data_IF_412597160981
#
_entry.id   IF_412597160981
#
_cell.length_a   1.000
_cell.length_b   1.000
_cell.length_c   1.000
_cell.angle_alpha   90.00
_cell.angle_beta   90.00
_cell.angle_gamma   90.00
#
_symmetry.space_group_name_H-M   'P 1'
#
loop_
_entity.id
_entity.type
_entity.pdbx_description
1 polymer ?
#
# COMPACT_ATOMS: atom_id res chain seq x y z
N UNK A 1 -36.32 6.71 -31.74
CA UNK A 1 -35.16 6.77 -31.37
C UNK A 1 -35.27 5.87 -30.02
N UNK A 2 -34.92 4.80 -29.77
CA UNK A 2 -35.18 4.13 -28.31
C UNK A 2 -34.93 5.10 -27.40
N UNK A 3 -35.86 5.05 -26.05
CA UNK A 3 -35.68 5.88 -24.99
C UNK A 3 -34.50 5.82 -24.31
N UNK A 4 -33.64 4.70 -24.55
CA UNK A 4 -31.95 4.43 -23.92
C UNK A 4 -31.50 5.31 -24.75
N UNK A 5 -31.11 5.70 -25.95
CA UNK A 5 -30.65 5.77 -27.30
C UNK A 5 -30.83 7.36 -26.80
N UNK A 6 -32.22 8.14 -26.65
CA UNK A 6 -32.10 9.39 -26.68
C UNK A 6 -31.79 9.93 -25.10
N UNK A 7 -31.70 8.94 -23.83
CA UNK A 7 -30.88 9.48 -22.93
C UNK A 7 -29.75 9.15 -22.67
N UNK A 8 -28.69 8.42 -23.36
CA UNK A 8 -27.09 8.18 -23.56
C UNK A 8 -26.99 9.57 -24.54
N UNK A 9 -27.45 9.87 -25.93
CA UNK A 9 -27.49 11.15 -26.24
C UNK A 9 -27.24 12.42 -25.30
N UNK A 10 -28.58 12.51 -24.39
CA UNK A 10 -28.61 13.99 -23.50
C UNK A 10 -27.17 13.51 -22.74
N UNK A 11 -26.88 12.57 -21.88
CA UNK A 11 -25.78 12.68 -21.18
C UNK A 11 -24.49 12.76 -21.85
N UNK A 12 -24.40 12.68 -22.98
CA UNK A 12 -23.31 13.13 -24.16
C UNK A 12 -23.25 14.23 -24.16
N UNK A 13 -24.35 14.64 -24.61
CA UNK A 13 -24.80 16.25 -24.68
C UNK A 13 -24.13 17.21 -23.93
N UNK A 14 -24.59 16.84 -23.00
CA UNK A 14 -24.77 17.70 -21.17
C UNK A 14 -24.02 17.12 -20.33
N UNK A 15 -22.74 16.06 -20.26
CA UNK A 15 -22.46 15.63 -19.04
C UNK A 15 -22.12 15.97 -17.53
N UNK A 16 -21.99 17.26 -17.83
CA UNK A 16 -21.55 17.96 -16.72
C UNK A 16 -23.35 18.48 -16.13
N UNK A 17 -24.66 17.95 -16.34
CA UNK A 17 -25.96 18.04 -15.58
C UNK A 17 -26.39 16.51 -15.67
N UNK A 18 -25.84 15.77 -16.11
CA UNK A 18 -26.16 14.48 -15.80
C UNK A 18 -25.27 13.29 -15.50
N UNK A 19 -23.90 13.63 -15.47
CA UNK A 19 -23.13 13.03 -14.23
C UNK A 19 -23.45 12.27 -12.75
N UNK A 20 -23.41 11.55 -12.53
CA UNK A 20 -24.02 10.67 -11.14
C UNK A 20 -23.42 12.19 -10.26
N UNK A 21 -21.92 12.49 -10.07
CA UNK A 21 -21.69 13.23 -9.00
C UNK A 21 -22.19 14.39 -8.91
N UNK A 22 -23.28 14.91 -10.07
CA UNK A 22 -24.22 16.12 -10.18
C UNK A 22 -24.83 15.89 -10.04
N UNK A 23 -25.67 14.78 -9.58
CA UNK A 23 -27.07 14.81 -9.14
C UNK A 23 -27.54 14.60 -7.69
N UNK A 24 -28.42 15.44 -7.22
CA UNK A 24 -28.77 15.61 -6.16
C UNK A 24 -28.86 14.32 -5.44
N UNK A 25 -28.23 13.98 -3.88
CA UNK A 25 -28.32 13.42 -3.31
C UNK A 25 -29.79 12.97 -2.44
N UNK A 26 -30.60 11.98 -3.25
CA UNK A 26 -31.86 11.79 -2.51
C UNK A 26 -31.76 11.40 -0.85
N UNK A 27 -32.71 12.52 -0.34
CA UNK A 27 -33.46 11.75 1.27
C UNK A 27 -32.42 12.36 1.88
N UNK A 28 -30.94 13.16 1.34
CA UNK A 28 -29.56 14.09 2.38
C UNK A 28 -29.59 14.71 2.38
N UNK A 29 -29.37 15.61 3.33
CA UNK A 29 -29.59 17.22 3.57
C UNK A 29 -27.78 17.54 4.19
N UNK A 30 -27.54 18.59 4.62
CA UNK A 30 -26.46 19.18 5.20
C UNK A 30 -25.91 18.84 6.57
N UNK A 31 -26.96 18.08 7.01
CA UNK A 31 -26.54 17.12 8.20
C UNK A 31 -26.02 15.92 7.91
N UNK A 32 -25.97 15.85 6.61
CA UNK A 32 -25.87 14.42 6.61
C UNK A 32 -24.12 14.22 6.20
N UNK A 33 -23.91 15.59 5.74
CA UNK A 33 -22.21 15.92 5.37
C UNK A 33 -21.28 16.28 6.57
N UNK A 34 -20.20 15.48 7.14
CA UNK A 34 -19.21 15.67 8.05
C UNK A 34 -18.92 16.75 7.84
N UNK A 35 -19.14 17.93 8.48
CA UNK A 35 -18.19 18.95 8.74
C UNK A 35 -16.97 19.22 8.96
N UNK A 36 -16.72 18.08 10.29
CA UNK A 36 -15.49 18.24 10.77
C UNK A 36 -14.02 18.30 9.53
N UNK A 37 -14.62 16.80 9.10
CA UNK A 37 -13.45 16.51 7.66
C UNK A 37 -13.52 17.46 6.43
N UNK A 38 -14.82 18.06 6.29
CA UNK A 38 -15.12 19.32 5.21
C UNK A 38 -14.08 20.06 5.66
N UNK A 39 -14.01 20.51 7.13
CA UNK A 39 -13.13 22.12 7.63
C UNK A 39 -12.04 21.35 7.56
N UNK A 40 -11.14 20.23 7.93
CA UNK A 40 -9.79 19.44 7.91
C UNK A 40 -9.41 19.91 6.27
N UNK A 41 -9.89 19.24 5.56
CA UNK A 41 -9.28 19.22 3.87
C UNK A 41 -9.66 20.84 3.41
N UNK A 42 -10.64 21.64 3.94
CA UNK A 42 -9.91 22.91 3.65
C UNK A 42 -8.76 23.74 4.44
N UNK A 43 -8.55 23.26 5.53
CA UNK A 43 -7.26 23.48 6.08
C UNK A 43 -6.15 23.31 5.19
N UNK A 44 -6.16 22.17 4.91
CA UNK A 44 -5.09 21.28 3.92
C UNK A 44 -4.56 22.09 2.44
N UNK A 45 -6.36 22.18 1.63
CA UNK A 45 -6.00 22.99 0.69
C UNK A 45 -5.32 24.81 0.80
N UNK A 46 -5.63 25.38 2.28
CA UNK A 46 -5.66 26.84 2.73
C UNK A 46 -4.08 26.40 2.88
N UNK A 47 -3.61 25.68 3.84
CA UNK A 47 -1.89 25.48 4.34
C UNK A 47 -0.98 25.69 2.44
N UNK A 48 -1.58 24.44 2.07
CA UNK A 48 -0.72 24.28 0.55
C UNK A 48 -1.07 25.44 -0.62
N UNK A 49 -1.80 26.93 -0.19
CA UNK A 49 -2.06 27.82 -1.12
C UNK A 49 -3.17 27.63 -1.87
N UNK A 50 -3.82 26.57 -2.24
CA UNK A 50 -4.70 26.25 -2.91
C UNK A 50 -6.21 26.49 -3.20
N UNK A 51 -6.57 26.86 -1.71
CA UNK A 51 -7.56 27.59 -1.23
C UNK A 51 -6.95 29.45 -0.51
N UNK A 52 -7.94 30.08 -0.46
CA UNK A 52 -7.94 31.58 0.50
C UNK A 52 -8.18 31.19 1.64
N UNK A 53 -7.61 31.96 2.58
CA UNK A 53 -7.47 31.75 4.06
C UNK A 53 -9.19 32.09 4.24
N UNK A 54 -9.52 32.83 3.99
CA UNK A 54 -11.29 33.32 4.25
C UNK A 54 -11.83 31.98 4.04
N UNK A 55 -11.85 30.81 3.11
CA UNK A 55 -12.18 29.83 3.58
C UNK A 55 -12.31 29.25 4.69
N UNK A 56 -11.66 29.47 5.76
CA UNK A 56 -11.17 28.88 7.06
C UNK A 56 -12.31 29.28 8.17
N UNK A 57 -13.06 30.69 7.60
CA UNK A 57 -14.20 31.23 8.47
C UNK A 57 -15.25 31.28 7.58
N UNK A 58 -15.49 31.28 6.41
CA UNK A 58 -16.94 31.13 5.86
C UNK A 58 -17.86 30.45 6.12
N UNK A 59 -19.00 30.13 6.49
CA UNK A 59 -20.34 29.94 6.65
C UNK A 59 -20.20 27.91 5.57
N UNK A 60 -20.48 27.11 6.45
CA UNK A 60 -20.53 25.89 6.14
C UNK A 60 -20.61 25.72 4.96
N UNK A 61 -22.46 25.93 4.22
CA UNK A 61 -23.36 26.05 3.40
C UNK A 61 -22.75 26.45 2.10
N UNK A 62 -21.32 27.53 2.20
CA UNK A 62 -20.78 28.86 1.65
C UNK A 62 -19.76 28.11 1.10
N UNK A 63 -18.77 27.11 1.59
CA UNK A 63 -18.05 26.54 1.52
C UNK A 63 -18.28 25.27 0.71
N UNK A 64 -19.22 24.85 1.02
CA UNK A 64 -19.78 23.92 -0.10
C UNK A 64 -20.50 23.97 -1.60
N UNK A 65 -20.96 25.10 -1.25
CA UNK A 65 -21.11 25.80 -2.42
C UNK A 65 -19.57 26.52 -3.48
N UNK A 66 -19.25 26.70 -3.10
CA UNK A 66 -17.65 27.26 -3.35
C UNK A 66 -16.83 26.23 -4.02
N UNK A 67 -17.04 24.59 -3.01
CA UNK A 67 -16.96 23.39 -3.89
C UNK A 67 -17.95 23.07 -5.08
N UNK A 68 -18.37 23.51 -5.24
CA UNK A 68 -19.33 22.71 -6.13
C UNK A 68 -20.76 21.55 -5.52
N UNK A 69 -20.69 21.15 -4.30
CA UNK A 69 -21.01 20.59 -3.59
C UNK A 69 -22.63 20.50 -3.34
N UNK A 70 -22.93 21.23 -3.76
CA UNK A 70 -24.53 21.51 -3.49
C UNK A 70 -25.41 21.75 -5.55
N UNK A 71 -26.89 21.20 -4.84
CA UNK A 71 -27.41 21.72 -5.64
C UNK A 71 -28.88 22.60 -5.31
N UNK A 72 -28.50 23.34 -5.63
CA UNK A 72 -30.19 24.37 -4.54
C UNK A 72 -30.45 24.52 -3.08
N UNK A 73 -28.68 24.49 -3.01
CA UNK A 73 -28.85 24.37 -1.52
C UNK A 73 -28.96 22.85 -0.83
N UNK A 74 -28.72 21.77 -1.29
CA UNK A 74 -29.27 20.30 -0.97
C UNK A 74 -27.57 19.39 -1.95
N UNK A 75 -27.44 18.32 -0.97
CA UNK A 75 -25.93 18.12 -1.27
C UNK A 75 -26.08 17.45 -2.63
N UNK A 76 -25.44 17.44 -3.35
CA UNK A 76 -25.06 16.55 -5.00
C UNK A 76 -24.30 15.02 -4.08
N UNK A 77 -24.19 14.28 -5.03
CA UNK A 77 -23.12 12.73 -4.73
C UNK A 77 -22.02 13.01 -4.55
N UNK A 78 -21.65 13.85 -5.45
CA UNK A 78 -20.16 14.04 -4.92
C UNK A 78 -19.86 14.51 -3.17
N UNK A 79 -20.80 15.37 -3.04
CA UNK A 79 -20.84 15.57 -1.43
C UNK A 79 -21.06 14.33 -0.29
N UNK A 80 -21.47 13.53 -0.42
CA UNK A 80 -21.82 12.41 -0.34
C UNK A 80 -20.58 11.26 -0.14
N UNK A 81 -19.99 11.00 -1.65
CA UNK A 81 -19.24 10.53 -2.06
C UNK A 81 -18.03 10.73 -1.10
N UNK A 82 -17.63 11.70 -1.03
CA UNK A 82 -16.46 12.55 -0.20
C UNK A 82 -16.53 13.02 1.00
N UNK A 83 -18.06 13.67 1.47
CA UNK A 83 -17.46 14.15 3.01
C UNK A 83 -19.37 13.08 3.86
N UNK A 84 -19.75 12.32 3.04
CA UNK A 84 -21.09 11.74 4.18
C UNK A 84 -20.85 11.12 4.97
N UNK A 85 -21.54 11.53 6.10
CA UNK A 85 -21.20 10.54 7.11
C UNK A 85 -22.00 9.09 7.02
N UNK A 86 -22.73 8.96 6.57
CA UNK A 86 -23.34 7.49 6.06
C UNK A 86 -23.74 7.88 4.75
N UNK A 87 -23.59 6.41 4.12
CA UNK A 87 -23.38 5.74 2.79
C UNK A 87 -24.06 4.36 1.99
N UNK A 88 -25.11 3.96 3.19
CA UNK A 88 -26.18 2.98 3.21
C UNK A 88 -26.44 3.16 2.00
N UNK A 89 -27.09 4.16 1.45
CA UNK A 89 -28.17 3.95 0.35
C UNK A 89 -27.17 4.14 -1.34
N UNK A 90 -25.82 3.82 -0.83
CA UNK A 90 -24.82 4.17 -2.28
C UNK A 90 -24.05 2.56 -2.04
N UNK A 91 -24.43 2.01 -3.14
CA UNK A 91 -23.98 0.65 -3.03
C UNK A 91 -22.67 0.43 -3.87
N UNK A 92 -22.58 1.30 -4.64
CA UNK A 92 -21.08 1.65 -5.56
C UNK A 92 -20.22 2.14 -4.88
N UNK A 93 -20.65 2.96 -3.40
CA UNK A 93 -19.47 3.10 -2.46
C UNK A 93 -18.93 2.01 -1.74
N UNK A 94 -18.41 0.83 -2.50
CA UNK A 94 -17.94 0.14 -1.93
C UNK A 94 -16.36 -0.25 -2.83
N UNK A 95 -15.60 -1.02 -1.46
CA UNK A 95 -14.31 -1.39 -2.07
C UNK A 95 -14.57 -3.18 -1.52
N UNK A 96 -13.96 -3.83 -2.64
CA UNK A 96 -13.37 -5.62 -2.42
C UNK A 96 -11.88 -5.16 -2.04
N UNK A 97 -11.71 -5.98 -1.08
CA UNK A 97 -9.88 -6.69 -0.46
C UNK A 97 -9.69 -7.77 -0.63
N UNK A 98 -8.74 -8.61 -1.06
CA UNK A 98 -8.35 -9.97 -1.27
C UNK A 98 -6.95 -10.33 -0.77
N UNK A 99 -6.28 -11.04 -0.24
CA UNK A 99 -5.18 -11.44 -0.20
C UNK A 99 -5.20 -12.96 -0.45
N UNK A 100 -5.36 -13.32 -1.41
CA UNK A 100 -5.03 -14.44 -2.32
C UNK A 100 -3.36 -15.26 -1.85
N UNK A 101 -3.98 -16.67 -2.01
CA UNK A 101 -2.86 -17.31 -1.98
C UNK A 101 -2.37 -18.20 -3.23
N UNK A 102 -0.82 -17.94 -3.52
CA UNK A 102 -0.48 -18.15 -5.31
C UNK A 102 -0.57 -16.48 -5.74
N UNK A 103 -0.48 -17.20 -7.05
CA UNK A 103 -0.94 -16.25 -8.16
C UNK A 103 -2.62 -16.20 -8.80
N UNK A 104 -3.52 -17.05 -8.35
CA UNK A 104 -4.64 -17.25 -8.60
C UNK A 104 -5.70 -16.90 -7.94
N UNK A 105 -7.02 -16.71 -7.89
CA UNK A 105 -7.93 -16.31 -7.16
C UNK A 105 -8.70 -17.23 -6.44
N UNK A 106 -8.14 -18.34 -6.11
CA UNK A 106 -8.91 -20.26 -6.10
C UNK A 106 -9.07 -19.75 -4.29
N UNK A 107 -7.96 -19.00 -3.70
CA UNK A 107 -7.82 -19.38 -2.11
C UNK A 107 -7.45 -17.95 -1.85
N UNK A 108 -7.67 -17.51 -0.44
CA UNK A 108 -7.53 -16.44 0.18
C UNK A 108 -7.17 -16.52 1.49
N UNK A 109 -6.38 -15.61 1.96
CA UNK A 109 -6.08 -16.11 3.46
C UNK A 109 -6.81 -14.78 4.55
N UNK A 110 -7.48 -13.48 3.38
CA UNK A 110 -8.29 -12.38 3.90
C UNK A 110 -8.81 -11.87 2.73
N UNK A 111 -9.97 -11.97 3.20
CA UNK A 111 -11.43 -10.98 2.31
C UNK A 111 -12.56 -9.90 2.61
N UNK A 112 -12.25 -8.94 2.60
CA UNK A 112 -12.78 -7.77 2.98
C UNK A 112 -13.21 -7.25 2.29
N UNK A 113 -14.86 -6.60 2.88
CA UNK A 113 -15.52 -6.09 1.55
C UNK A 113 -16.25 -4.32 2.59
N UNK A 114 -15.61 -3.15 2.37
CA UNK A 114 -16.13 -1.94 3.29
C UNK A 114 -16.91 -1.18 2.08
N UNK A 115 -17.48 -0.34 2.81
CA UNK A 115 -18.90 0.81 2.89
C UNK A 115 -18.21 1.74 3.35
N UNK A 116 -18.07 3.21 2.53
CA UNK A 116 -17.50 4.31 3.27
C UNK A 116 -17.21 4.99 2.24
N UNK A 117 -17.11 6.38 2.58
CA UNK A 117 -17.07 7.63 1.33
C UNK A 117 -15.49 7.52 1.35
N UNK A 118 -15.26 8.25 0.39
CA UNK A 118 -13.54 8.49 -0.36
C UNK A 118 -12.55 8.52 0.72
N UNK A 119 -12.63 8.67 2.09
CA UNK A 119 -11.54 8.93 2.84
C UNK A 119 -11.57 7.54 3.52
N UNK A 120 -12.89 6.65 3.91
CA UNK A 120 -12.66 5.61 4.55
C UNK A 120 -12.72 4.44 4.06
N UNK A 121 -12.49 5.13 2.51
CA UNK A 121 -12.37 3.36 1.71
C UNK A 121 -10.88 3.84 1.65
N UNK A 122 -10.48 4.98 1.51
CA UNK A 122 -9.09 5.12 1.48
C UNK A 122 -8.02 4.76 2.46
N UNK A 123 -8.55 5.01 3.37
CA UNK A 123 -8.02 4.67 4.57
C UNK A 123 -7.88 3.10 5.14
N UNK A 124 -9.35 2.42 4.89
CA UNK A 124 -9.18 1.07 4.62
C UNK A 124 -8.28 0.13 3.42
N UNK A 125 -8.06 0.73 2.55
CA UNK A 125 -7.33 0.12 1.36
C UNK A 125 -5.35 0.05 2.06
N UNK A 126 -5.14 1.47 2.25
CA UNK A 126 -4.20 1.62 3.12
C UNK A 126 -3.42 0.65 4.19
N UNK A 127 -4.65 0.49 4.96
CA UNK A 127 -4.45 -0.09 6.39
C UNK A 127 -4.18 -1.66 6.01
N UNK A 128 -5.23 -1.82 4.88
CA UNK A 128 -4.98 -3.26 4.17
C UNK A 128 -3.67 -3.75 3.16
N UNK A 129 -3.31 -2.45 2.76
CA UNK A 129 -2.04 -2.79 1.85
C UNK A 129 -0.23 -2.66 3.21
N UNK A 130 -0.90 -2.22 4.08
CA UNK A 130 0.08 -2.01 5.54
C UNK A 130 -0.01 -3.55 6.04
N UNK A 131 -1.01 -4.40 6.40
CA UNK A 131 -1.27 -5.25 7.02
C UNK A 131 -0.50 -6.62 5.98
N UNK A 132 -0.67 -6.41 4.35
CA UNK A 132 -0.84 -7.68 4.01
C UNK A 132 0.52 -7.61 2.74
N UNK A 133 1.49 -6.84 2.97
CA UNK A 133 2.31 -6.06 2.16
C UNK A 133 3.66 -6.40 3.14
N UNK A 134 4.83 -7.24 2.56
CA UNK A 134 6.07 -7.11 3.31
C UNK A 134 7.27 -5.71 3.77
N UNK A 135 7.47 -4.70 4.91
CA UNK A 135 8.21 -4.23 4.99
C UNK A 135 9.38 -4.43 5.42
N UNK A 136 10.28 -3.82 4.48
CA UNK A 136 12.03 -3.94 4.76
C UNK A 136 12.38 -2.59 5.51
N UNK A 137 13.95 -3.09 6.31
CA UNK A 137 14.02 -1.72 6.72
C UNK A 137 15.40 -1.48 6.44
N UNK A 138 16.05 -0.45 6.15
CA UNK A 138 17.47 -0.01 5.86
C UNK A 138 17.82 0.85 6.60
N UNK A 139 18.92 0.24 6.94
CA UNK A 139 19.28 1.66 8.08
C UNK A 139 20.74 2.51 7.39
N UNK A 140 20.05 4.08 7.26
CA UNK A 140 20.47 5.28 6.64
C UNK A 140 21.52 6.37 7.79
N UNK A 141 22.43 6.22 8.24
CA UNK A 141 23.13 6.50 9.09
C UNK A 141 22.89 6.00 10.30
N UNK A 142 22.01 6.88 11.49
CA UNK A 142 21.80 6.35 12.71
C UNK A 142 19.91 6.18 12.40
N UNK A 143 19.15 6.11 11.42
CA UNK A 143 17.65 6.09 11.62
C UNK A 143 17.34 4.96 10.35
N UNK A 144 16.67 3.83 11.28
CA UNK A 144 16.03 3.10 10.45
C UNK A 144 15.08 3.61 9.44
N UNK A 145 14.62 3.18 7.99
CA UNK A 145 13.77 3.65 7.05
C UNK A 145 13.23 2.76 7.06
N UNK A 146 11.65 2.15 7.14
CA UNK A 146 11.16 1.01 6.74
C UNK A 146 10.70 1.51 5.10
N UNK A 147 10.12 0.60 4.47
CA UNK A 147 9.29 1.20 3.45
C UNK A 147 8.70 -0.19 3.19
N UNK A 148 7.57 -0.47 2.34
CA UNK A 148 6.82 -1.29 1.47
C UNK A 148 7.45 -2.09 1.01
N UNK A 149 7.21 -3.05 0.04
CA UNK A 149 7.59 -3.78 -0.75
C UNK A 149 7.42 -3.34 -2.09
N UNK A 150 6.79 -2.05 -2.32
CA UNK A 150 5.62 -1.28 -3.06
C UNK A 150 5.39 -0.35 -2.79
N UNK A 151 6.45 1.04 -3.43
CA UNK A 151 5.78 2.77 -2.29
C UNK A 151 4.74 2.22 -1.95
N UNK A 152 4.66 2.78 -0.64
CA UNK A 152 3.40 3.21 -0.20
C UNK A 152 2.62 5.11 -1.23
N UNK A 153 3.11 5.09 -1.72
CA UNK A 153 2.82 6.45 -2.27
C UNK A 153 2.27 5.82 -3.43
N UNK A 154 2.86 5.40 -4.26
CA UNK A 154 2.48 4.60 -5.59
C UNK A 154 0.91 3.78 -5.53
N UNK A 155 1.26 3.26 -4.14
CA UNK A 155 -0.27 2.42 -4.13
C UNK A 155 -1.19 3.11 -3.60
N UNK A 156 -1.13 4.46 -2.43
CA UNK A 156 -1.98 5.91 -2.70
C UNK A 156 -2.29 6.47 -3.10
N UNK A 157 -1.12 6.51 -4.33
CA UNK A 157 -1.93 7.71 -5.70
C UNK A 157 -2.84 6.68 -7.05
N UNK A 158 -2.75 5.17 -6.70
CA UNK A 158 -3.26 4.65 -7.46
C UNK A 158 -4.83 4.38 -6.98
N UNK A 159 -5.15 4.04 -5.82
CA UNK A 159 -6.37 3.97 -5.13
C UNK A 159 -6.91 5.16 -5.22
N UNK A 160 -6.52 6.24 -4.88
CA UNK A 160 -7.17 7.55 -5.02
C UNK A 160 -7.38 7.83 -6.74
N UNK A 161 -7.05 7.53 -7.37
CA UNK A 161 -7.16 7.38 -8.61
C UNK A 161 -8.61 6.79 -8.83
N UNK A 162 -8.40 5.32 -8.71
CA UNK A 162 -9.18 4.56 -8.69
C UNK A 162 -10.83 4.92 -8.28
N UNK A 163 -10.25 5.36 -6.95
CA UNK A 163 -11.75 5.91 -6.77
C UNK A 163 -12.18 7.47 -7.37
N UNK A 164 -11.59 8.14 -8.00
CA UNK A 164 -11.24 9.51 -8.48
C UNK A 164 -12.21 9.35 -9.99
N UNK A 165 -11.75 8.68 -10.26
CA UNK A 165 -12.07 8.27 -12.00
C UNK A 165 -13.47 6.62 -12.00
N UNK A 166 -13.33 6.47 -11.52
CA UNK A 166 -14.58 5.12 -11.12
C UNK A 166 -15.87 5.87 -11.89
N UNK A 167 -16.48 4.99 -12.31
CA UNK A 167 -17.79 5.27 -13.33
C UNK A 167 -18.78 5.11 -12.32
N UNK A 168 -19.17 6.22 -11.18
CA UNK A 168 -20.21 5.89 -10.32
C UNK A 168 -21.85 5.65 -10.98
N UNK A 169 -22.25 5.29 -12.19
CA UNK A 169 -23.28 4.95 -12.47
C UNK A 169 -23.28 3.80 -12.90
N UNK A 170 -22.14 2.50 -12.53
CA UNK A 170 -22.07 1.62 -12.57
C UNK A 170 -22.37 1.04 -10.87
N UNK A 171 -23.65 1.15 -10.55
CA UNK A 171 -23.89 0.76 -9.07
C UNK A 171 -23.74 -0.25 -8.31
N UNK A 172 -23.88 -1.48 -9.11
CA UNK A 172 -23.25 -3.23 -9.24
C UNK A 172 -21.56 -3.66 -9.11
N UNK A 173 -20.85 -2.55 -9.90
CA UNK A 173 -19.48 -2.63 -10.03
C UNK A 173 -18.56 -1.82 -8.51
N UNK A 174 -17.57 -2.62 -8.05
CA UNK A 174 -17.03 -2.10 -6.82
C UNK A 174 -15.68 -2.02 -7.03
N UNK A 175 -14.89 -0.86 -6.32
CA UNK A 175 -13.34 -0.89 -6.32
C UNK A 175 -12.84 -1.77 -6.30
N UNK A 176 -11.59 -2.41 -6.88
CA UNK A 176 -10.74 -3.55 -6.02
C UNK A 176 -9.21 -3.56 -5.68
N UNK A 177 -9.42 -4.18 -4.60
CA UNK A 177 -7.72 -4.52 -4.47
C UNK A 177 -7.08 -5.88 -4.64
N UNK A 178 -6.87 -6.24 -4.90
CA UNK A 178 -6.19 -7.61 -5.01
C UNK A 178 -4.53 -8.10 -5.04
N UNK A 179 -4.51 -8.87 -3.71
CA UNK A 179 -3.33 -8.53 -3.33
C UNK A 179 -2.90 -10.47 -3.62
N UNK A 180 -1.88 -10.55 -4.36
CA UNK A 180 -1.10 -12.21 -4.49
C UNK A 180 0.32 -12.23 -4.12
N UNK A 181 0.80 -13.42 -4.35
CA UNK A 181 2.24 -13.49 -4.23
C UNK A 181 3.53 -12.97 -4.65
N UNK A 182 3.01 -13.16 -6.19
CA UNK A 182 3.74 -11.97 -7.07
C UNK A 182 3.24 -10.64 -7.78
N UNK A 183 2.38 -10.29 -7.44
CA UNK A 183 1.64 -9.10 -7.65
C UNK A 183 0.59 -8.28 -6.92
N UNK A 184 0.21 -7.09 -7.28
CA UNK A 184 -0.69 -6.39 -6.44
C UNK A 184 -1.46 -5.67 -8.15
N UNK A 185 -3.02 -5.85 -7.83
CA UNK A 185 -4.12 -5.34 -8.52
C UNK A 185 -4.88 -4.18 -8.09
N UNK A 186 -5.24 -3.20 -8.86
CA UNK A 186 -6.27 -2.37 -7.98
C UNK A 186 -6.87 -1.92 -9.27
N UNK A 187 -8.12 -2.32 -9.26
CA UNK A 187 -8.85 -2.03 -10.22
C UNK A 187 -10.16 -1.00 -9.73
N UNK A 188 -10.68 -0.41 -10.98
CA UNK A 188 -12.00 0.12 -10.92
C UNK A 188 -13.39 0.04 -12.16
N UNK A 189 -14.09 0.32 -11.87
CA UNK A 189 -15.20 0.25 -13.02
C UNK A 189 -14.72 1.66 -13.99
N UNK A 190 -14.45 1.24 -15.66
CA UNK A 190 -13.93 2.41 -15.91
C UNK A 190 -13.23 2.08 -17.35
N UNK A 191 -13.43 2.85 -18.00
CA UNK A 191 -12.74 2.73 -19.22
C UNK A 191 -11.80 4.40 -19.71
N UNK A 192 -10.61 4.17 -20.45
CA UNK A 192 -10.06 5.64 -20.43
C UNK A 192 -10.72 6.28 -21.70
N UNK A 193 -10.59 7.64 -21.65
CA UNK A 193 -10.92 8.01 -22.54
C UNK A 193 -10.32 7.62 -24.02
N UNK A 194 -10.97 8.62 -25.06
CA UNK A 194 -10.28 7.79 -26.34
C UNK A 194 -9.15 7.91 -26.61
N UNK A 195 -8.81 9.41 -25.74
CA UNK A 195 -6.86 9.90 -26.29
C UNK A 195 -6.38 8.85 -25.38
N UNK A 196 -6.43 8.08 -24.36
CA UNK A 196 -5.88 7.39 -23.69
C UNK A 196 -6.21 6.13 -23.49
N UNK A 197 -4.27 5.34 -23.74
CA UNK A 197 -4.11 3.92 -23.63
C UNK A 197 -3.47 3.36 -22.32
N UNK A 198 -3.41 2.50 -22.10
CA UNK A 198 -2.13 1.68 -21.36
C UNK A 198 -1.15 1.92 -21.46
N UNK A 199 -0.39 1.96 -22.39
CA UNK A 199 0.71 2.92 -22.93
C UNK A 199 0.59 4.00 -22.81
N UNK A 200 -0.11 4.65 -23.28
CA UNK A 200 -0.19 6.31 -23.52
C UNK A 200 -0.12 7.21 -21.84
N UNK A 201 -1.21 6.10 -21.13
CA UNK A 201 -1.01 7.17 -19.99
C UNK A 201 -0.04 7.15 -18.88
N UNK A 202 0.86 6.33 -19.58
CA UNK A 202 2.56 6.82 -18.93
C UNK A 202 3.36 8.05 -19.67
N UNK A 203 3.03 8.71 -20.55
CA UNK A 203 3.17 9.42 -20.83
C UNK A 203 2.63 11.15 -20.86
N UNK A 204 3.37 12.30 -20.84
CA UNK A 204 2.68 13.42 -20.64
C UNK A 204 1.30 13.60 -20.99
N UNK A 205 0.33 14.03 -20.74
CA UNK A 205 -1.00 13.76 -21.03
C UNK A 205 -2.18 14.52 -20.41
N UNK A 206 -3.17 15.69 -20.86
CA UNK A 206 -4.35 16.10 -20.20
C UNK A 206 -5.08 15.58 -19.01
N UNK A 207 -5.40 16.06 -18.25
CA UNK A 207 -6.09 15.46 -17.07
C UNK A 207 -7.37 15.51 -17.52
N UNK A 208 -8.38 14.12 -17.83
CA UNK A 208 -9.62 13.91 -18.34
C UNK A 208 -10.52 13.08 -17.12
N UNK A 209 -10.43 14.21 -16.22
CA UNK A 209 -11.25 13.65 -14.78
C UNK A 209 -12.79 12.87 -15.17
N UNK A 210 -12.96 11.79 -14.87
CA UNK A 210 -14.30 10.93 -15.42
C UNK A 210 -15.26 11.86 -14.76
N UNK A 211 -14.72 12.08 -13.26
CA UNK A 211 -16.13 13.03 -11.79
C UNK A 211 -15.09 14.02 -11.85
N UNK A 212 -15.57 15.39 -12.52
CA UNK A 212 -14.77 16.45 -12.81
C UNK A 212 -14.58 17.74 -11.28
N UNK A 213 -16.24 16.91 -10.35
CA UNK A 213 -16.49 17.95 -8.94
C UNK A 213 -15.49 16.89 -8.16
N UNK A 214 -15.66 15.81 -7.87
CA UNK A 214 -14.45 14.84 -7.08
C UNK A 214 -13.23 15.41 -7.30
N UNK A 215 -12.98 15.05 -8.64
CA UNK A 215 -10.94 15.63 -9.06
C UNK A 215 -11.09 17.18 -8.59
N UNK A 216 -11.58 17.91 -8.70
CA UNK A 216 -11.67 19.98 -8.21
C UNK A 216 -11.28 19.23 -6.75
N UNK A 217 -12.31 19.18 -5.91
CA UNK A 217 -12.37 19.23 -4.71
C UNK A 217 -10.96 18.51 -3.70
N UNK A 218 -10.45 17.12 -4.37
CA UNK A 218 -9.35 16.19 -4.49
C UNK A 218 -8.30 17.34 -4.59
N UNK A 219 -8.35 18.01 -5.46
CA UNK A 219 -6.91 18.94 -5.94
C UNK A 219 -7.39 20.04 -4.74
N UNK A 220 -8.16 21.09 -4.82
CA UNK A 220 -8.23 21.85 -4.02
C UNK A 220 -7.76 21.23 -2.19
N UNK A 221 -7.93 20.40 -1.96
CA UNK A 221 -7.76 19.44 -0.90
C UNK A 221 -6.07 19.04 -0.64
N UNK A 222 -5.16 18.98 -2.02
CA UNK A 222 -4.21 18.22 -2.13
C UNK A 222 -4.09 16.68 -1.83
N UNK A 223 -5.37 16.23 -1.84
CA UNK A 223 -5.94 14.69 -2.11
C UNK A 223 -5.07 14.16 -3.58
N UNK A 224 -5.28 14.84 -4.75
CA UNK A 224 -5.31 14.73 -6.25
C UNK A 224 -4.11 15.77 -6.80
N UNK A 225 -3.69 15.47 -7.74
CA UNK A 225 -2.72 16.66 -8.48
C UNK A 225 -3.39 16.86 -9.71
N UNK A 226 -3.20 18.02 -9.90
CA UNK A 226 -3.70 18.37 -11.97
C UNK A 226 -2.36 18.14 -12.39
N UNK A 227 -3.22 18.14 -14.36
CA UNK A 227 -2.16 17.85 -14.74
C UNK A 227 -1.71 16.76 -15.75
N UNK A 228 -2.17 15.45 -15.23
CA UNK A 228 -2.37 13.82 -15.73
C UNK A 228 -0.89 13.44 -15.32
N UNK A 229 -0.26 13.89 -14.10
CA UNK A 229 0.45 13.54 -13.22
C UNK A 229 0.93 12.51 -12.66
N UNK A 230 -0.42 11.72 -12.50
CA UNK A 230 -0.44 11.04 -11.26
C UNK A 230 0.56 9.39 -11.70
N UNK A 231 0.18 9.32 -12.94
CA UNK A 231 1.01 7.83 -13.58
C UNK A 231 2.40 8.10 -13.55
N UNK A 232 3.06 9.35 -13.54
CA UNK A 232 3.93 9.21 -13.64
C UNK A 232 4.67 9.22 -11.80
N UNK A 233 3.87 10.09 -11.03
CA UNK A 233 4.19 9.84 -9.75
C UNK A 233 4.47 8.64 -9.48
N UNK A 234 3.25 7.68 -9.87
CA UNK A 234 3.59 6.41 -9.54
C UNK A 234 4.73 5.54 -10.14
N UNK A 235 4.61 6.06 -11.78
CA UNK A 235 6.35 5.01 -11.81
C UNK A 235 7.50 5.80 -11.34
N UNK A 236 7.56 6.91 -11.09
CA UNK A 236 8.76 7.52 -10.03
C UNK A 236 9.30 7.50 -9.02
N UNK A 237 7.84 7.00 -8.24
CA UNK A 237 8.40 6.19 -6.75
C UNK A 237 8.41 4.80 -7.06
N UNK A 238 7.99 3.89 -7.79
CA UNK A 238 8.91 2.77 -8.09
C UNK A 238 10.16 2.62 -8.64
N UNK A 239 10.62 3.90 -9.54
CA UNK A 239 11.88 3.67 -9.88
C UNK A 239 12.96 3.95 -8.44
N UNK A 240 12.44 4.88 -7.83
CA UNK A 240 13.17 4.85 -6.48
C UNK A 240 13.15 4.34 -5.83
N UNK A 241 12.61 3.74 -5.73
CA UNK A 241 12.09 2.36 -5.01
C UNK A 241 12.93 0.76 -5.46
N UNK A 242 13.21 0.81 -6.81
CA UNK A 242 13.59 -0.12 -7.40
C UNK A 242 13.00 -1.45 -7.87
N UNK A 243 11.50 -0.69 -7.76
CA UNK A 243 10.13 -1.60 -8.27
C UNK A 243 9.67 -1.45 -9.32
N UNK A 244 9.54 -2.76 -10.07
CA UNK A 244 9.19 -2.82 -11.62
C UNK A 244 7.99 -1.78 -11.75
N UNK A 245 7.98 -0.97 -12.63
CA UNK A 245 6.78 -0.33 -13.85
C UNK A 245 5.70 -0.89 -13.48
N UNK A 246 4.73 -0.62 -13.01
CA UNK A 246 3.69 -0.74 -13.04
C UNK A 246 2.92 -0.82 -14.08
N UNK A 247 1.93 -1.73 -14.46
CA UNK A 247 0.94 -2.16 -15.86
C UNK A 247 0.00 -1.81 -15.59
N UNK A 248 -0.47 -0.93 -16.54
CA UNK A 248 -2.45 -0.54 -16.76
C UNK A 248 -2.70 -1.59 -17.57
N UNK A 249 -3.78 -1.99 -17.79
CA UNK A 249 -4.59 -2.97 -18.49
C UNK A 249 -5.98 -2.61 -18.32
N UNK A 250 -7.35 -2.69 -19.78
CA UNK A 250 -8.89 -2.30 -20.12
C UNK A 250 -8.94 -3.77 -20.06
N UNK A 251 -9.70 -4.21 -18.74
CA UNK A 251 -10.61 -5.42 -19.53
C UNK A 251 -11.76 -5.79 -19.03
N UNK A 252 -12.90 -6.09 -19.52
CA UNK A 252 -14.44 -6.36 -19.14
C UNK A 252 -14.85 -5.13 -18.22
N UNK A 253 -14.00 -3.62 -18.88
CA UNK A 253 -14.71 -2.43 -18.34
C UNK A 253 -13.97 -1.94 -16.82
N UNK A 254 -13.26 -2.89 -16.71
CA UNK A 254 -12.57 -2.20 -15.70
C UNK A 254 -10.77 -1.65 -16.08
N UNK A 255 -10.91 -0.60 -15.65
CA UNK A 255 -9.35 -0.22 -15.24
C UNK A 255 -8.18 -0.97 -14.21
N UNK A 256 -7.44 -1.37 -14.67
CA UNK A 256 -6.61 -2.29 -13.67
C UNK A 256 -4.98 -1.47 -13.53
N UNK A 257 -4.36 -0.96 -12.89
CA UNK A 257 -3.40 -1.13 -12.48
C UNK A 257 -2.71 -2.26 -11.89
N UNK A 258 -1.26 -2.79 -12.56
CA UNK A 258 -0.98 -3.44 -11.87
C UNK A 258 0.37 -3.60 -11.42
N UNK A 259 1.13 -3.56 -10.14
CA UNK A 259 2.44 -3.69 -9.40
C UNK A 259 2.92 -5.32 -9.27
N UNK A 260 4.01 -5.34 -10.25
CA UNK A 260 4.95 -6.34 -9.13
C UNK A 260 5.17 -6.47 -7.72
N UNK A 261 5.48 -7.96 -7.50
CA UNK A 261 5.92 -7.48 -5.42
C UNK A 261 7.06 -8.38 -6.24
N UNK A 262 8.57 -7.36 -5.34
CA UNK A 262 9.60 -8.02 -5.44
C UNK A 262 9.86 -9.74 -4.59
N UNK A 263 9.76 -10.47 -5.84
CA UNK A 263 10.34 -12.03 -5.10
C UNK A 263 11.17 -11.43 -4.02
N UNK A 264 10.84 -12.45 -2.77
CA UNK A 264 11.57 -12.41 -1.82
C UNK A 264 12.48 -13.11 -1.83
N UNK A 265 12.39 -14.41 -2.47
CA UNK A 265 13.58 -14.97 -3.33
C UNK A 265 15.13 -13.94 -3.81
N UNK A 266 14.56 -13.11 -4.92
CA UNK A 266 15.37 -12.34 -5.39
C UNK A 266 16.15 -11.08 -4.73
N UNK A 267 15.02 -10.91 -3.90
CA UNK A 267 16.05 -9.09 -2.72
C UNK A 267 17.18 -9.75 -2.00
N UNK A 268 17.38 -11.23 -2.35
CA UNK A 268 18.84 -11.12 -1.60
C UNK A 268 19.72 -11.70 -2.43
N UNK A 269 19.93 -11.39 -4.01
CA UNK A 269 20.75 -11.26 -5.04
C UNK A 269 21.10 -10.46 -5.99
N UNK A 270 22.38 -9.57 -5.40
CA UNK A 270 22.39 -8.71 -6.54
C UNK A 270 23.25 -9.74 -7.98
N UNK A 271 22.82 -10.13 -8.65
CA UNK A 271 23.39 -10.37 -10.26
C UNK A 271 24.88 -9.75 -10.25
N UNK A 272 25.58 -10.04 -9.42
CA UNK A 272 27.40 -10.10 -9.78
C UNK A 272 28.33 -10.51 -9.08
N UNK A 273 28.70 -11.72 -9.92
CA UNK A 273 30.24 -12.20 -8.94
C UNK A 273 30.07 -12.54 -7.66
N UNK A 274 29.88 -14.06 -7.68
CA UNK A 274 30.39 -14.51 -5.90
C UNK A 274 31.23 -14.17 -5.47
N UNK A 275 30.62 -13.16 -4.29
CA UNK A 275 31.86 -12.71 -3.44
C UNK A 275 30.41 -13.04 -1.80
N UNK A 276 30.90 -14.26 -1.66
CA UNK A 276 30.29 -14.95 -0.52
C UNK A 276 30.27 -13.86 0.72
N UNK A 277 29.23 -13.14 1.20
CA UNK A 277 29.78 -12.53 2.84
C UNK A 277 30.71 -12.89 3.49
N UNK A 278 31.99 -12.27 3.50
CA UNK A 278 32.24 -13.17 4.70
C UNK A 278 31.90 -12.57 6.08
N UNK A 279 31.42 -13.90 6.61
CA UNK A 279 30.86 -13.82 8.06
C UNK A 279 32.02 -13.75 8.99
N UNK A 280 31.82 -12.45 9.14
CA UNK A 280 32.33 -11.63 10.51
C UNK A 280 31.75 -12.00 12.05
N UNK A 281 32.41 -12.77 12.95
CA UNK A 281 31.64 -12.57 14.38
C UNK A 281 31.62 -11.44 14.97
N UNK A 282 30.42 -10.84 15.09
CA UNK A 282 30.23 -9.49 15.59
C UNK A 282 30.82 -9.00 16.85
N UNK A 283 31.38 -10.36 17.66
CA UNK A 283 32.07 -10.18 18.83
C UNK A 283 33.00 -11.30 19.05
N UNK A 284 33.89 -10.81 20.44
CA UNK A 284 35.20 -11.25 20.78
C UNK A 284 34.30 -12.96 21.33
N UNK A 285 32.96 -12.67 22.18
CA UNK A 285 33.15 -13.83 22.60
C UNK A 285 32.20 -14.47 21.43
N UNK A 286 31.14 -14.29 20.34
CA UNK A 286 31.28 -15.58 19.01
C UNK A 286 31.97 -16.12 18.74
N UNK A 287 33.39 -15.44 18.65
CA UNK A 287 34.73 -15.80 17.99
C UNK A 287 34.89 -16.67 18.99
N UNK A 288 35.19 -17.05 20.12
CA UNK A 288 35.03 -17.58 21.29
C UNK A 288 34.50 -18.79 21.07
N UNK A 289 33.33 -18.87 20.94
CA UNK A 289 32.49 -20.39 21.04
C UNK A 289 32.24 -20.61 19.45
N UNK A 290 32.72 -19.77 18.85
CA UNK A 290 32.55 -20.79 16.82
C UNK A 290 33.94 -21.48 17.20
N UNK A 291 35.15 -21.33 17.92
CA UNK A 291 36.35 -21.36 17.80
C UNK A 291 36.18 -22.70 18.67
N UNK A 292 35.74 -22.96 19.55
CA UNK A 292 35.65 -23.72 20.86
C UNK A 292 34.82 -24.94 20.43
N UNK A 293 33.83 -24.35 19.55
CA UNK A 293 32.50 -26.00 19.52
C UNK A 293 33.20 -26.74 18.12
N UNK A 294 32.77 -28.03 18.26
CA UNK A 294 32.97 -28.45 17.11
C UNK A 294 31.54 -28.43 15.96
N UNK A 295 31.75 -29.08 14.99
CA UNK A 295 30.29 -29.12 13.97
C UNK A 295 29.07 -30.00 14.21
N UNK A 296 29.37 -30.56 15.07
CA UNK A 296 27.88 -31.20 15.71
C UNK A 296 27.17 -30.98 16.81
N UNK A 297 25.68 -31.05 16.52
CA UNK A 297 24.46 -30.87 17.64
C UNK A 297 25.05 -30.98 19.05
N UNK A 298 25.64 -29.95 19.70
CA UNK A 298 25.78 -30.02 20.71
C UNK A 298 24.42 -28.95 22.23
N UNK A 299 24.60 -29.48 22.94
CA UNK A 299 23.36 -29.28 23.93
C UNK A 299 24.62 -27.91 24.90
N UNK A 300 23.35 -27.24 25.48
CA UNK A 300 24.03 -25.85 26.13
C UNK A 300 24.95 -26.14 26.95
N UNK A 301 24.98 -27.54 27.58
CA UNK A 301 25.79 -27.33 28.66
C UNK A 301 27.21 -28.21 27.97
N UNK A 302 27.06 -29.04 27.07
CA UNK A 302 28.57 -29.19 26.28
C UNK A 302 28.74 -27.85 25.73
N UNK A 303 28.22 -27.12 25.38
CA UNK A 303 28.69 -25.79 24.42
C UNK A 303 29.48 -24.57 25.54
N UNK A 304 29.04 -24.80 26.89
CA UNK A 304 29.38 -23.97 28.13
C UNK A 304 30.71 -24.84 28.34
N UNK A 305 30.39 -26.11 28.76
CA UNK A 305 32.11 -26.62 29.08
C UNK A 305 33.59 -26.45 27.69
N UNK A 306 33.07 -26.24 26.13
CA UNK A 306 33.83 -26.23 25.41
C UNK A 306 34.22 -24.62 25.62
N UNK A 307 33.32 -23.59 25.89
CA UNK A 307 33.66 -22.62 25.96
C UNK A 307 34.85 -22.27 27.18
N UNK A 308 34.80 -22.74 28.04
CA UNK A 308 35.01 -22.78 29.70
C UNK A 308 34.19 -22.14 30.52
N UNK A 309 32.76 -21.84 30.38
CA UNK A 309 31.89 -20.88 31.05
C UNK A 309 31.22 -21.60 31.90
N UNK A 310 30.96 -21.53 33.73
CA UNK A 310 30.19 -21.85 34.32
C UNK A 310 28.59 -21.87 34.83
N UNK A 311 28.33 -20.31 34.40
CA UNK A 311 27.20 -19.28 34.65
C UNK A 311 26.10 -19.63 33.63
N UNK A 312 25.14 -20.60 33.00
CA UNK A 312 24.20 -20.90 32.20
C UNK A 312 23.54 -19.25 31.81
N UNK A 313 23.13 -18.08 32.46
CA UNK A 313 22.58 -17.69 32.62
C UNK A 313 23.39 -16.29 31.79
N UNK A 314 24.95 -16.04 32.25
CA UNK A 314 25.67 -15.45 31.54
C UNK A 314 25.99 -16.34 30.18
N UNK A 315 26.22 -17.32 29.87
CA UNK A 315 26.45 -18.12 28.92
C UNK A 315 25.78 -17.63 27.65
N UNK A 316 23.46 -17.81 28.20
CA UNK A 316 23.11 -17.49 27.18
C UNK A 316 22.95 -15.97 26.96
N UNK A 317 23.30 -14.95 27.35
CA UNK A 317 23.30 -13.67 26.97
C UNK A 317 24.05 -13.28 26.23
N UNK A 318 25.62 -13.90 26.59
CA UNK A 318 26.75 -12.80 26.33
C UNK A 318 27.72 -14.05 25.24
N UNK A 319 26.94 -15.60 25.02
CA UNK A 319 27.64 -16.39 23.82
C UNK A 319 26.20 -16.87 22.91
N UNK A 320 25.66 -17.32 23.86
CA UNK A 320 24.71 -18.34 22.65
C UNK A 320 23.67 -17.39 21.91
N UNK A 321 23.08 -16.38 22.64
CA UNK A 321 21.84 -15.41 21.91
C UNK A 321 22.75 -14.56 20.54
N UNK A 322 23.72 -13.82 20.89
CA UNK A 322 24.57 -13.18 20.07
C UNK A 322 25.15 -14.01 19.05
N UNK A 323 25.29 -15.51 19.14
CA UNK A 323 25.87 -16.33 18.56
C UNK A 323 24.65 -16.54 17.50
N UNK A 324 23.51 -17.27 18.06
CA UNK A 324 22.56 -16.97 17.32
C UNK A 324 21.86 -16.04 16.62
N UNK A 325 22.12 -14.44 17.07
CA UNK A 325 21.62 -13.31 16.16
C UNK A 325 22.60 -13.06 15.14
N UNK A 326 23.51 -13.35 15.37
CA UNK A 326 24.34 -13.55 14.07
C UNK A 326 24.50 -14.58 13.06
N UNK A 327 23.51 -15.77 13.00
CA UNK A 327 23.70 -16.55 12.46
C UNK A 327 25.15 -17.58 12.17
N UNK A 328 25.84 -17.41 13.69
CA UNK A 328 27.18 -18.23 13.63
C UNK A 328 26.50 -19.52 14.27
N UNK A 329 25.18 -20.02 15.04
CA UNK A 329 24.35 -20.64 15.59
C UNK A 329 23.39 -20.80 15.24
N UNK A 330 23.20 -22.51 14.25
CA UNK A 330 21.55 -22.61 14.41
C UNK A 330 21.11 -24.22 15.56
N UNK A 331 19.98 -23.35 15.88
CA UNK A 331 18.93 -24.12 16.51
C UNK A 331 18.52 -26.04 15.97
N UNK A 332 18.18 -26.86 16.79
CA UNK A 332 17.76 -27.92 16.21
C UNK A 332 16.41 -27.95 15.86
N UNK A 333 15.42 -27.14 17.10
CA UNK A 333 14.00 -26.78 17.08
C UNK A 333 14.38 -25.49 17.22
N UNK A 334 14.20 -24.31 15.89
CA UNK A 334 13.76 -23.20 15.80
C UNK A 334 12.26 -22.46 16.57
N UNK A 335 11.54 -23.24 16.00
CA UNK A 335 10.03 -23.06 16.57
C UNK A 335 9.57 -23.59 17.29
N UNK A 336 10.64 -24.07 18.18
CA UNK A 336 10.30 -24.31 19.92
C UNK A 336 11.55 -24.36 20.90
N UNK A 337 12.01 -22.79 21.17
CA UNK A 337 13.35 -22.72 21.60
C UNK A 337 13.26 -23.52 22.82
N UNK A 338 12.25 -23.70 23.48
CA UNK A 338 12.29 -24.37 24.89
C UNK A 338 12.01 -26.08 24.84
N UNK A 339 12.38 -26.24 23.91
CA UNK A 339 12.13 -28.37 23.34
C UNK A 339 13.01 -28.81 24.64
N UNK A 340 12.36 -30.16 25.12
CA UNK A 340 13.54 -30.79 25.89
C UNK A 340 15.21 -31.08 25.47
N UNK A 341 14.93 -31.61 23.74
CA UNK A 341 16.21 -32.04 23.15
C UNK A 341 16.51 -31.19 22.29
N UNK A 342 16.36 -29.77 22.89
CA UNK A 342 16.71 -28.45 22.22
C UNK A 342 18.79 -28.28 22.49
N UNK A 343 18.99 -29.02 21.22
CA UNK A 343 20.78 -28.78 20.56
C UNK A 343 20.79 -27.50 19.40
N UNK A 344 22.45 -27.22 19.30
CA UNK A 344 22.91 -26.26 18.31
C UNK A 344 23.68 -26.61 17.58
N UNK A 345 24.21 -25.93 16.45
CA UNK A 345 25.22 -26.40 16.17
C UNK A 345 25.71 -25.34 15.28
N UNK A 346 26.84 -25.11 14.51
CA UNK A 346 28.10 -23.85 13.97
C UNK A 346 27.26 -24.69 12.85
N UNK A 347 26.49 -23.03 12.06
CA UNK A 347 26.30 -22.53 10.17
C UNK A 347 27.50 -22.92 9.70
N UNK A 348 27.18 -23.18 8.64
CA UNK A 348 28.35 -23.73 7.51
C UNK A 348 29.23 -22.54 7.10
N UNK A 349 28.57 -20.95 7.64
CA UNK A 349 29.24 -19.72 7.19
C UNK A 349 30.05 -19.81 8.52
N UNK A 350 29.70 -19.99 9.45
CA UNK A 350 30.55 -20.20 10.70
C UNK A 350 31.97 -21.09 10.75
N UNK A 351 31.44 -22.63 10.27
CA UNK A 351 32.74 -23.43 9.52
C UNK A 351 33.70 -22.85 9.23
N UNK A 352 33.10 -22.13 8.24
CA UNK A 352 34.13 -21.32 6.97
C UNK A 352 34.78 -20.79 7.52
N UNK A 353 34.50 -19.63 8.66
CA UNK A 353 35.37 -18.84 9.09
C UNK A 353 36.66 -19.48 10.05
N UNK A 354 35.80 -20.57 11.05
CA UNK A 354 36.55 -21.04 11.68
C UNK A 354 38.11 -21.53 10.82
N UNK A 355 37.74 -22.36 10.01
CA UNK A 355 39.12 -23.04 8.65
C UNK A 355 39.57 -21.81 8.92
N UNK A 356 39.08 -20.61 8.37
CA UNK A 356 40.39 -19.62 8.00
C UNK A 356 40.96 -18.85 9.08
N UNK A 357 40.58 -18.63 10.02
CA UNK A 357 40.95 -18.64 11.45
C UNK A 357 42.62 -19.60 11.79
N UNK A 358 42.91 -21.07 11.57
CA UNK A 358 43.10 -21.98 12.09
C UNK A 358 44.09 -22.52 10.82
N UNK A 359 44.31 -21.74 9.24
CA UNK A 359 45.18 -21.71 8.51
C UNK A 359 46.10 -20.63 8.35
#
# INVERSE_FOLDING_TARGET
MPREMFEERLRAARPQFYAWESMKADGMSLADIDEERVRGAIRLGVESGRLPNMSLTEPFNVVLSKLDLLNEGEPNNAAIMLFGKSVIGYPQLRMRMARFVGTDKNEFRDNQQVTGNFFELLDAGMAFFLKHLNMSGKIVGFRREEHLEVPAEALRESLVNSLCHRQYEKYNLTVGIAIYDDRIEISNPGVFPPSITPESIKQPHDSYPYNLKIAQVLFKTTFLENWGSGAKRIIDACKVQNVPEPVWSVNGGFITVTFKRPNIEQVNVPSSTQVRPKFDPSSTQVEKLIISCNNEYMSVADMMEAVGIKGRKNFREHYLNPAISSGAVQAKYPDNPRHPQQRYKLTEAAIEWKATQQA
#
